data_IF_869911761379
#
_entry.id   IF_869911761379
#
_cell.length_a   1.000
_cell.length_b   1.000
_cell.length_c   1.000
_cell.angle_alpha   90.00
_cell.angle_beta   90.00
_cell.angle_gamma   90.00
#
_symmetry.space_group_name_H-M   'P 1'
#
loop_
_entity.id
_entity.type
_entity.pdbx_description
1 polymer ?
#
# COMPACT_ATOMS: atom_id res chain seq x y z
N UNK A 1 10.49 81.51 -21.55
CA UNK A 1 10.05 82.65 -20.49
C UNK A 1 9.83 80.99 -19.54
N UNK A 2 9.88 80.85 -18.48
CA UNK A 2 9.73 79.63 -18.16
C UNK A 2 7.87 79.29 -17.63
N UNK A 3 7.78 78.02 -17.75
CA UNK A 3 6.66 77.42 -16.64
C UNK A 3 6.73 76.23 -16.77
N UNK A 4 7.73 75.11 -16.02
CA UNK A 4 7.00 74.18 -14.74
C UNK A 4 5.65 74.01 -14.91
N UNK A 5 5.28 72.87 -14.96
CA UNK A 5 4.87 71.54 -13.62
C UNK A 5 3.98 70.27 -14.42
N UNK A 6 4.83 69.28 -13.97
CA UNK A 6 4.49 68.11 -13.24
C UNK A 6 3.43 67.09 -13.52
N UNK A 7 3.55 66.50 -13.23
CA UNK A 7 3.32 64.70 -13.15
C UNK A 7 2.29 63.81 -13.95
N UNK A 8 1.79 62.77 -14.09
CA UNK A 8 1.99 62.03 -12.87
C UNK A 8 2.45 60.28 -13.73
N UNK A 9 3.18 59.82 -12.92
CA UNK A 9 3.14 58.13 -12.53
C UNK A 9 2.72 56.82 -13.35
N UNK A 10 3.45 55.42 -13.99
CA UNK A 10 2.96 54.79 -13.44
C UNK A 10 4.80 53.77 -13.70
N UNK A 11 4.99 53.59 -12.47
CA UNK A 11 6.12 52.33 -12.74
C UNK A 11 5.29 51.53 -12.12
N UNK A 12 5.64 50.13 -13.53
CA UNK A 12 5.38 48.91 -13.76
C UNK A 12 7.04 48.17 -13.10
N UNK A 13 6.71 47.80 -11.70
CA UNK A 13 7.96 46.84 -11.80
C UNK A 13 7.26 45.73 -11.71
N UNK A 14 8.52 45.00 -12.51
CA UNK A 14 7.61 43.70 -13.21
C UNK A 14 8.48 42.94 -11.68
N UNK A 15 7.84 42.22 -11.12
CA UNK A 15 8.48 41.35 -10.29
C UNK A 15 8.52 39.93 -11.01
N UNK A 16 9.10 39.82 -11.51
CA UNK A 16 9.61 38.21 -11.76
C UNK A 16 9.77 37.15 -10.94
N UNK A 17 8.22 36.88 -10.64
CA UNK A 17 8.13 35.75 -9.91
C UNK A 17 9.26 34.64 -10.28
N UNK A 18 10.44 34.21 -9.93
CA UNK A 18 11.47 33.03 -9.58
C UNK A 18 10.49 32.12 -8.95
N UNK A 19 9.56 32.06 -8.88
CA UNK A 19 8.51 29.97 -8.41
C UNK A 19 9.50 29.08 -9.67
N UNK A 20 10.44 28.94 -9.20
CA UNK A 20 11.35 27.49 -10.10
C UNK A 20 10.79 26.68 -9.50
N UNK A 21 9.69 26.01 -9.71
CA UNK A 21 8.63 25.05 -9.31
C UNK A 21 9.57 23.95 -9.74
N UNK A 22 9.86 23.08 -8.70
CA UNK A 22 11.00 21.92 -8.46
C UNK A 22 9.51 21.13 -8.53
N UNK A 23 8.82 20.75 -9.75
CA UNK A 23 7.93 19.56 -9.64
C UNK A 23 8.93 18.22 -9.31
N UNK A 24 8.55 18.25 -7.82
CA UNK A 24 8.97 17.05 -7.41
C UNK A 24 7.93 15.74 -8.03
N UNK A 25 8.36 14.72 -9.56
CA UNK A 25 7.99 14.18 -9.71
C UNK A 25 7.98 12.85 -8.77
N UNK A 26 6.53 13.29 -8.00
CA UNK A 26 6.91 11.68 -6.71
C UNK A 26 6.72 10.47 -8.38
N UNK A 27 7.67 9.49 -7.17
CA UNK A 27 8.06 8.31 -8.28
C UNK A 27 6.85 7.45 -8.58
N UNK A 28 6.59 7.16 -9.36
CA UNK A 28 5.76 6.26 -10.08
C UNK A 28 5.52 5.11 -9.14
N UNK A 29 4.26 4.81 -7.61
CA UNK A 29 4.29 4.17 -6.33
C UNK A 29 3.79 2.14 -7.30
N UNK A 30 5.87 2.09 -7.72
CA UNK A 30 5.08 0.61 -8.30
C UNK A 30 4.53 -0.48 -7.42
N UNK A 31 2.79 -0.12 -7.57
CA UNK A 31 2.41 -1.10 -6.71
C UNK A 31 2.61 -2.68 -6.96
N UNK A 32 3.81 -3.59 -7.60
CA UNK A 32 4.31 -4.77 -7.31
C UNK A 32 4.75 -4.79 -5.99
N UNK A 33 4.72 -6.19 -5.86
CA UNK A 33 5.04 -6.72 -4.74
C UNK A 33 6.58 -6.43 -4.68
N UNK A 34 6.99 -5.80 -3.29
CA UNK A 34 8.75 -5.44 -4.11
C UNK A 34 9.31 -5.42 -2.18
N UNK A 35 10.73 -5.82 -1.70
CA UNK A 35 11.12 -5.65 -0.35
C UNK A 35 12.27 -5.08 -0.27
N UNK A 36 12.50 -4.42 -0.06
CA UNK A 36 13.98 -3.92 0.86
C UNK A 36 14.19 -4.41 1.72
N UNK A 37 15.44 -5.03 1.38
CA UNK A 37 16.43 -5.55 2.53
C UNK A 37 17.53 -4.53 3.71
N UNK A 38 17.84 -5.71 4.08
CA UNK A 38 18.94 -4.90 5.45
C UNK A 38 19.76 -4.13 5.18
N UNK A 39 20.29 -4.05 3.88
CA UNK A 39 21.67 -3.64 3.07
C UNK A 39 20.87 -2.05 2.13
N UNK A 40 19.68 -2.25 2.00
CA UNK A 40 18.94 -0.71 1.50
C UNK A 40 18.68 -1.66 -0.31
N UNK A 41 19.30 -2.44 -0.48
CA UNK A 41 18.38 -2.88 -2.10
C UNK A 41 16.92 -3.25 -1.75
N UNK A 42 16.79 -2.80 -3.29
CA UNK A 42 14.95 -3.19 -3.70
C UNK A 42 15.36 -4.16 -4.13
N UNK A 43 14.43 -5.19 -3.97
CA UNK A 43 13.95 -6.93 -4.45
C UNK A 43 11.97 -6.45 -5.61
N UNK A 44 12.47 -6.87 -6.63
CA UNK A 44 11.01 -6.82 -6.93
C UNK A 44 10.30 -8.10 -7.25
N UNK A 45 9.21 -8.09 -7.05
CA UNK A 45 8.77 -10.09 -7.23
C UNK A 45 8.64 -10.71 -8.29
N UNK A 46 9.00 -9.78 -9.36
CA UNK A 46 9.41 -10.31 -10.91
C UNK A 46 10.64 -10.61 -11.33
N UNK A 47 11.87 -10.49 -10.25
CA UNK A 47 13.04 -10.83 -10.67
C UNK A 47 12.51 -12.64 -10.09
N UNK A 48 12.41 -13.26 -9.25
CA UNK A 48 11.81 -14.52 -8.46
C UNK A 48 10.88 -14.98 -9.53
N UNK A 49 11.39 -16.52 -9.86
CA UNK A 49 10.42 -17.41 -10.75
C UNK A 49 9.47 -18.15 -9.80
N UNK A 50 9.40 -17.67 -8.34
CA UNK A 50 8.44 -18.39 -7.76
C UNK A 50 8.05 -17.68 -6.06
N UNK A 51 7.88 -18.28 -5.61
CA UNK A 51 7.82 -17.43 -3.98
C UNK A 51 8.55 -16.43 -3.69
N UNK A 52 8.61 -14.76 -3.56
CA UNK A 52 9.84 -14.08 -3.09
C UNK A 52 9.99 -14.52 -2.20
N UNK A 53 11.04 -14.00 -1.70
CA UNK A 53 11.58 -14.53 0.37
C UNK A 53 10.94 -13.88 1.33
N UNK A 54 10.72 -12.78 0.90
CA UNK A 54 9.78 -11.69 1.76
C UNK A 54 8.49 -12.71 2.46
N UNK A 55 8.11 -13.48 1.70
CA UNK A 55 6.63 -14.18 1.98
C UNK A 55 6.90 -15.24 2.63
N UNK A 56 8.07 -16.24 2.37
CA UNK A 56 8.87 -17.21 3.60
C UNK A 56 9.11 -16.63 4.61
N UNK A 57 9.31 -15.55 4.95
CA UNK A 57 10.36 -14.79 5.95
C UNK A 57 9.60 -13.99 7.41
N UNK A 58 7.80 -14.53 7.04
CA UNK A 58 6.84 -13.91 7.98
C UNK A 58 7.35 -15.46 8.94
N UNK A 59 7.47 -14.68 10.10
CA UNK A 59 7.38 -15.68 11.19
C UNK A 59 5.80 -15.59 12.21
N UNK A 60 4.97 -14.43 11.88
CA UNK A 60 4.30 -14.32 12.73
C UNK A 60 3.31 -13.93 11.51
N UNK A 61 1.76 -14.44 11.14
CA UNK A 61 0.59 -13.66 10.34
C UNK A 61 -0.55 -13.91 11.48
N UNK A 62 -1.31 -12.63 11.31
CA UNK A 62 -2.77 -12.86 11.85
C UNK A 62 -3.64 -12.38 10.44
N UNK A 63 -4.92 -12.86 10.37
CA UNK A 63 -5.56 -13.21 9.32
C UNK A 63 -6.51 -11.70 9.16
N UNK A 64 -6.59 -11.29 8.60
CA UNK A 64 -7.40 -10.32 8.09
C UNK A 64 -8.77 -10.82 8.43
N UNK A 65 -9.63 -9.57 9.59
CA UNK A 65 -10.59 -9.91 9.86
C UNK A 65 -11.84 -9.35 8.73
N UNK A 66 -12.43 -9.93 8.31
CA UNK A 66 -13.84 -10.34 6.65
C UNK A 66 -15.04 -9.38 7.91
N UNK A 67 -15.29 -8.45 8.06
CA UNK A 67 -16.38 -8.21 9.38
C UNK A 67 -17.50 -8.78 8.58
N UNK A 68 -18.31 -9.19 9.02
CA UNK A 68 -20.15 -9.29 8.46
C UNK A 68 -20.66 -8.54 7.40
N UNK A 69 -20.52 -7.30 8.17
CA UNK A 69 -21.53 -6.45 7.03
C UNK A 69 -20.71 -6.14 5.75
N UNK A 70 -19.30 -6.33 5.62
CA UNK A 70 -18.56 -6.40 4.42
C UNK A 70 -18.67 -7.86 3.44
N UNK A 71 -18.78 -8.68 4.20
CA UNK A 71 -19.38 -9.94 3.89
C UNK A 71 -20.93 -9.98 2.87
N UNK A 72 -22.08 -9.57 4.57
CA UNK A 72 -23.14 -9.48 3.52
C UNK A 72 -23.56 -8.24 2.59
N UNK A 73 -22.86 -7.01 2.24
CA UNK A 73 -22.56 -6.58 1.34
C UNK A 73 -21.89 -6.65 -0.09
N UNK A 74 -21.23 -7.96 0.22
CA UNK A 74 -20.40 -8.52 -0.90
C UNK A 74 -18.63 -7.34 -1.54
N UNK A 75 -18.56 -6.73 -0.08
CA UNK A 75 -17.39 -5.93 -0.34
C UNK A 75 -16.17 -6.50 -0.55
N UNK A 76 -15.69 -6.71 -1.65
CA UNK A 76 -14.66 -7.19 -2.13
C UNK A 76 -13.50 -5.64 -2.94
N UNK A 77 -12.21 -6.49 -2.86
CA UNK A 77 -10.62 -5.59 -3.08
C UNK A 77 -9.55 -5.96 -2.91
N UNK A 78 -8.63 -5.08 -3.64
CA UNK A 78 -7.57 -5.64 -3.41
C UNK A 78 -6.65 -4.75 -3.62
N UNK A 79 -5.39 -4.20 -2.42
CA UNK A 79 -5.03 -3.17 -1.81
C UNK A 79 -3.77 -3.67 -2.27
N UNK A 80 -2.46 -2.24 -1.93
CA UNK A 80 -1.13 -2.78 -1.71
C UNK A 80 -0.82 -1.88 -0.41
N UNK A 81 -0.01 -3.03 0.18
CA UNK A 81 0.54 -1.68 1.67
C UNK A 81 1.87 -2.07 1.84
N UNK A 82 2.45 -0.50 2.05
CA UNK A 82 4.11 -0.82 2.45
C UNK A 82 3.86 -0.94 3.85
N UNK A 83 4.89 -1.55 4.58
CA UNK A 83 5.24 -1.84 5.62
C UNK A 83 6.87 -1.46 5.99
N UNK A 84 6.41 -1.09 6.69
CA UNK A 84 8.30 -0.78 7.60
C UNK A 84 8.48 -1.40 8.64
N UNK A 85 9.75 -2.36 8.87
CA UNK A 85 10.04 -3.24 9.96
C UNK A 85 10.87 -2.72 10.38
N UNK A 86 11.12 -2.91 11.79
CA UNK A 86 12.55 -2.82 12.87
C UNK A 86 13.35 -3.84 12.43
N UNK A 87 14.49 -3.75 11.67
CA UNK A 87 15.37 -4.68 11.63
C UNK A 87 15.70 -5.72 12.56
N UNK A 88 15.63 -5.43 13.98
CA UNK A 88 16.26 -5.94 15.23
C UNK A 88 15.25 -6.67 15.74
N UNK A 89 13.97 -6.49 15.71
CA UNK A 89 12.63 -7.29 15.25
C UNK A 89 12.01 -8.12 14.72
N UNK A 90 11.75 -7.19 13.57
CA UNK A 90 10.95 -7.73 12.68
C UNK A 90 9.61 -7.15 12.76
N UNK A 91 9.17 -6.24 13.72
CA UNK A 91 8.11 -5.96 13.75
C UNK A 91 7.68 -4.56 13.32
N UNK A 92 6.59 -4.98 12.62
CA UNK A 92 5.68 -3.73 11.48
C UNK A 92 5.67 -2.43 12.49
N UNK A 93 6.60 -1.49 12.07
CA UNK A 93 6.57 0.06 13.15
C UNK A 93 5.82 0.95 12.57
N UNK A 94 5.73 0.95 11.43
CA UNK A 94 4.91 1.87 10.22
C UNK A 94 4.62 1.21 9.24
N UNK A 95 2.66 1.93 8.60
CA UNK A 95 2.69 1.50 7.31
C UNK A 95 2.21 2.62 6.50
N UNK A 96 2.23 2.20 5.14
CA UNK A 96 1.37 3.36 4.37
C UNK A 96 0.78 2.79 3.27
N UNK A 97 -0.50 3.16 2.88
CA UNK A 97 -1.36 2.58 2.21
C UNK A 97 -1.08 2.73 0.30
N UNK A 98 -0.49 2.20 -0.11
CA UNK A 98 0.62 2.54 -1.60
C UNK A 98 -1.23 2.50 -2.60
N UNK A 99 -2.11 1.11 -2.31
CA UNK A 99 -3.36 1.47 -3.24
C UNK A 99 -3.97 0.56 -2.40
N UNK A 100 -4.94 1.56 -1.94
CA UNK A 100 -6.40 1.28 -1.17
C UNK A 100 -7.30 -0.06 -1.76
N UNK A 101 -7.60 -0.78 -1.08
CA UNK A 101 -8.90 -2.03 -1.58
C UNK A 101 -9.68 -1.02 -1.87
N UNK A 102 -10.41 0.25 -1.44
CA UNK A 102 -11.32 0.68 -1.85
C UNK A 102 -12.59 1.19 -1.15
N UNK A 103 -12.42 0.52 -0.28
CA UNK A 103 -13.41 0.15 1.35
C UNK A 103 -12.76 0.20 2.46
N UNK A 104 -12.93 1.56 3.04
CA UNK A 104 -12.13 1.69 4.13
C UNK A 104 -12.39 0.93 5.63
N UNK A 105 -13.32 -0.21 5.24
CA UNK A 105 -13.78 -1.32 6.68
C UNK A 105 -12.40 -2.00 5.94
N UNK A 106 -12.40 -2.46 5.25
CA UNK A 106 -11.54 -3.62 4.57
C UNK A 106 -10.07 -3.33 5.06
N UNK A 107 -9.70 -1.85 4.32
CA UNK A 107 -8.40 -1.15 4.58
C UNK A 107 -8.48 -1.46 5.89
N UNK A 108 -9.05 -0.86 7.18
CA UNK A 108 -8.54 -0.68 8.67
C UNK A 108 -8.77 -2.06 9.05
N UNK A 109 -9.16 -3.00 8.15
CA UNK A 109 -9.16 -4.48 8.84
C UNK A 109 -7.71 -5.12 8.37
N UNK A 110 -6.96 -4.72 7.41
CA UNK A 110 -5.28 -4.98 6.63
C UNK A 110 -4.99 -4.52 7.37
N UNK A 111 -4.73 -3.11 7.84
CA UNK A 111 -3.75 -2.29 8.65
C UNK A 111 -3.94 -2.74 10.16
N UNK A 112 -5.19 -3.23 10.49
CA UNK A 112 -5.33 -3.88 12.21
C UNK A 112 -4.31 -5.57 12.48
N UNK A 113 -4.56 -6.11 10.97
CA UNK A 113 -3.68 -7.43 11.08
C UNK A 113 -2.32 -7.22 11.07
N UNK A 114 -1.80 -6.21 9.55
CA UNK A 114 -0.50 -6.04 9.64
C UNK A 114 0.40 -5.51 10.50
N UNK A 115 0.04 -4.89 11.44
CA UNK A 115 0.57 -4.46 12.60
C UNK A 115 1.18 -5.28 13.66
N UNK A 116 0.11 -6.61 13.36
CA UNK A 116 0.26 -7.72 14.54
C UNK A 116 1.50 -8.85 14.19
N UNK A 117 2.07 -8.41 12.45
CA UNK A 117 2.81 -9.59 11.85
C UNK A 117 4.07 -9.16 12.44
N UNK A 118 5.32 -9.85 11.83
CA UNK A 118 6.45 -10.17 12.43
C UNK A 118 7.24 -11.12 11.17
N UNK A 119 8.08 -10.42 10.74
CA UNK A 119 9.29 -11.11 9.97
C UNK A 119 10.74 -11.57 11.01
N UNK A 120 11.46 -12.48 9.89
CA UNK A 120 12.45 -12.68 10.26
C UNK A 120 13.37 -11.44 10.74
N UNK A 121 14.00 -11.58 11.78
CA UNK A 121 14.70 -10.23 12.25
C UNK A 121 16.24 -9.98 11.46
N UNK A 122 16.76 -8.89 11.19
CA UNK A 122 17.71 -8.55 10.13
C UNK A 122 18.06 -8.61 8.99
N UNK A 123 16.45 -8.85 8.26
CA UNK A 123 16.64 -9.00 6.54
C UNK A 123 15.94 -8.38 6.26
N UNK A 124 14.74 -7.53 6.16
CA UNK A 124 13.81 -6.49 5.48
C UNK A 124 13.51 -5.77 6.31
N UNK A 125 13.77 -4.40 5.42
CA UNK A 125 13.60 -3.10 6.83
C UNK A 125 12.17 -2.43 5.61
N UNK A 126 11.97 -2.63 4.13
CA UNK A 126 10.51 -2.14 3.60
C UNK A 126 9.66 -3.43 3.39
N UNK A 127 8.69 -3.67 3.09
CA UNK A 127 7.71 -4.89 2.30
C UNK A 127 6.67 -4.53 1.92
N UNK A 128 6.68 -3.92 0.44
CA UNK A 128 5.03 -3.78 -0.07
C UNK A 128 4.04 -5.19 -0.43
N UNK A 129 3.29 -5.36 0.58
CA UNK A 129 2.56 -6.40 0.77
C UNK A 129 1.38 -6.43 -0.01
N UNK A 130 0.89 -7.26 -0.91
CA UNK A 130 -0.72 -6.87 -1.82
C UNK A 130 -1.74 -7.59 -0.69
N UNK A 131 -2.72 -6.86 -0.54
CA UNK A 131 -3.82 -7.70 0.19
C UNK A 131 -4.89 -7.65 -0.50
N UNK A 132 -5.66 -8.69 -0.79
CA UNK A 132 -6.88 -9.30 -1.65
C UNK A 132 -8.16 -10.01 -0.43
N UNK A 133 -9.06 -9.45 -0.40
CA UNK A 133 -10.13 -9.86 0.11
C UNK A 133 -11.09 -10.55 -1.00
N UNK A 134 -11.41 -11.78 -1.20
CA UNK A 134 -12.76 -12.21 -2.18
C UNK A 134 -13.66 -13.14 -1.07
N UNK A 135 -14.45 -13.20 -1.65
CA UNK A 135 -15.68 -14.26 -1.76
C UNK A 135 -15.40 -15.69 -2.29
N UNK A 136 -14.78 -16.65 -1.75
CA UNK A 136 -15.06 -17.71 -2.46
C UNK A 136 -16.32 -17.96 -2.77
N UNK A 137 -16.61 -18.06 -4.32
CA UNK A 137 -17.42 -18.12 -5.33
C UNK A 137 -17.92 -19.40 -5.17
N UNK A 138 -18.68 -20.23 -4.48
CA UNK A 138 -18.87 -21.73 -4.07
C UNK A 138 -18.53 -22.33 -2.92
N UNK A 139 -19.17 -23.41 -3.03
CA UNK A 139 -18.86 -24.41 -1.80
C UNK A 139 -17.81 -25.25 -2.31
N UNK A 140 -16.37 -25.32 -1.61
CA UNK A 140 -15.62 -25.99 -2.24
C UNK A 140 -15.74 -27.29 -2.52
N UNK A 141 -15.03 -27.57 -3.79
CA UNK A 141 -15.72 -28.64 -4.72
C UNK A 141 -15.14 -29.86 -3.88
N UNK A 142 -16.67 -30.79 -4.37
CA UNK A 142 -16.88 -31.73 -2.84
C UNK A 142 -16.08 -32.86 -3.31
N UNK A 143 -15.31 -33.66 -2.13
CA UNK A 143 -14.36 -34.29 -2.28
C UNK A 143 -14.70 -35.45 -3.78
N UNK A 144 -14.09 -35.96 -4.61
CA UNK A 144 -14.46 -36.72 -5.30
C UNK A 144 -14.98 -37.99 -4.69
N UNK A 145 -16.59 -38.32 -5.29
CA UNK A 145 -17.18 -39.21 -4.56
C UNK A 145 -18.24 -39.04 -3.37
N UNK A 146 -18.63 -37.82 -3.14
CA UNK A 146 -19.43 -36.92 -2.17
C UNK A 146 -20.83 -37.11 -2.98
N UNK A 147 -21.57 -37.61 -2.15
CA UNK A 147 -22.96 -37.43 -2.93
C UNK A 147 -23.80 -36.51 -2.23
N UNK A 148 -24.49 -35.34 -2.88
CA UNK A 148 -25.50 -34.50 -2.59
C UNK A 148 -26.90 -35.10 -1.19
N UNK A 149 -26.70 -34.34 0.10
CA UNK A 149 -27.98 -35.31 0.36
C UNK A 149 -29.29 -34.68 -0.04
N UNK A 150 -30.34 -35.69 -0.14
CA UNK A 150 -31.55 -35.21 -1.12
C UNK A 150 -32.23 -33.90 0.28
N UNK A 151 -32.34 -32.90 -0.56
CA UNK A 151 -33.23 -31.80 0.36
C UNK A 151 -34.69 -32.57 0.88
N UNK A 152 -34.65 -32.23 2.21
CA UNK A 152 -36.40 -32.46 2.51
C UNK A 152 -37.30 -31.22 2.31
#
# INVERSE_FOLDING_TARGET
MQKHLIYLRALAGGFVCLASSTLLCAPPVDSSPAAVDAKGVRHHGNEYHGNPPWNSDVIKAVGFEYSFQDRRNHNQGAGVFRLVLDLKTGRVTNMMILKSTGIRSLDQSALNALRQWRWKPGKWQEVDFPVSFGMASGPAPLPAGAVLLPRK
#
